data_IF_732439064894
#
_entry.id   IF_732439064894
#
_cell.length_a   1.000
_cell.length_b   1.000
_cell.length_c   1.000
_cell.angle_alpha   90.00
_cell.angle_beta   90.00
_cell.angle_gamma   90.00
#
_symmetry.space_group_name_H-M   'P 1'
#
loop_
_entity.id
_entity.type
_entity.pdbx_description
1 polymer ?
#
# COMPACT_ATOMS: atom_id res chain seq x y z
N UNK A 1 16.75 9.92 8.59
CA UNK A 1 15.23 10.44 8.63
C UNK A 1 14.78 9.77 8.08
N UNK A 2 13.65 8.90 7.83
CA UNK A 2 12.67 7.59 7.30
C UNK A 2 12.26 7.40 6.06
N UNK A 3 13.04 8.91 5.32
CA UNK A 3 12.56 8.77 3.76
C UNK A 3 11.32 8.67 3.42
N UNK A 4 10.21 8.92 3.94
CA UNK A 4 8.36 8.15 3.70
C UNK A 4 8.79 10.32 3.36
N UNK A 5 7.49 10.02 1.75
CA UNK A 5 7.17 10.72 1.24
C UNK A 5 5.15 11.33 1.17
N UNK A 6 5.20 12.02 1.56
CA UNK A 6 3.64 12.74 1.43
C UNK A 6 3.56 13.68 0.71
N UNK A 7 2.66 14.00 -0.55
CA UNK A 7 2.30 14.83 -1.41
C UNK A 7 1.12 15.38 -0.50
N UNK A 8 0.71 16.49 -1.42
CA UNK A 8 0.02 17.88 -1.43
C UNK A 8 -2.06 17.06 -0.84
N UNK A 9 -2.70 17.83 -0.31
CA UNK A 9 -4.60 17.53 0.15
C UNK A 9 -4.42 15.92 0.43
N UNK A 10 -3.69 15.16 0.99
CA UNK A 10 -3.80 13.65 0.99
C UNK A 10 -4.69 13.62 2.97
N UNK A 11 -5.39 12.74 2.80
CA UNK A 11 -6.21 12.51 3.66
C UNK A 11 -5.97 11.10 4.14
N UNK A 12 -5.82 11.17 5.85
CA UNK A 12 -5.43 10.06 6.47
C UNK A 12 -6.22 9.85 7.59
N UNK A 13 -7.25 8.95 7.47
CA UNK A 13 -8.15 8.50 8.50
C UNK A 13 -7.51 7.45 9.93
N UNK A 14 -8.00 7.66 11.13
CA UNK A 14 -7.52 6.99 12.18
C UNK A 14 -6.19 5.82 12.04
N UNK A 15 -5.17 5.51 12.67
CA UNK A 15 -4.82 4.31 12.94
C UNK A 15 -3.64 3.70 11.49
N UNK A 16 -3.50 4.56 11.00
CA UNK A 16 -2.47 4.09 9.52
C UNK A 16 -1.42 3.66 10.34
N UNK A 17 -0.92 2.41 9.54
CA UNK A 17 0.40 1.90 10.44
C UNK A 17 1.19 1.68 9.15
N UNK A 18 2.38 2.06 9.45
CA UNK A 18 3.51 1.87 8.30
C UNK A 18 4.16 0.76 9.22
N UNK A 19 4.86 -0.54 8.53
CA UNK A 19 5.64 -1.34 8.68
C UNK A 19 7.51 -1.43 8.39
N UNK A 20 7.92 -1.06 9.19
CA UNK A 20 8.92 -0.87 8.83
C UNK A 20 9.89 -1.22 9.75
N UNK A 21 11.30 -1.88 9.00
CA UNK A 21 12.71 -2.04 10.23
C UNK A 21 13.59 -0.74 10.48
N UNK A 22 13.55 0.31 9.31
CA UNK A 22 13.98 1.72 9.22
C UNK A 22 15.65 1.62 8.99
N UNK A 23 15.59 0.66 8.10
CA UNK A 23 16.93 0.85 7.10
C UNK A 23 16.89 1.71 6.23
N UNK A 24 17.97 2.62 6.29
CA UNK A 24 17.54 4.21 5.35
C UNK A 24 17.51 3.76 3.80
N UNK A 25 17.45 2.21 3.32
CA UNK A 25 16.51 2.14 1.92
C UNK A 25 15.31 2.40 1.67
N UNK A 26 14.32 2.29 2.70
CA UNK A 26 12.74 2.18 2.21
C UNK A 26 12.31 3.28 2.37
N UNK A 27 11.09 3.07 1.65
CA UNK A 27 10.46 4.51 1.18
C UNK A 27 8.50 4.00 1.61
N UNK A 28 7.88 4.96 1.93
CA UNK A 28 6.47 5.19 1.45
C UNK A 28 5.72 5.92 0.56
N UNK A 29 5.87 6.15 -0.44
CA UNK A 29 5.72 7.52 -1.16
C UNK A 29 4.03 7.69 -1.13
N UNK A 30 3.68 8.41 -0.59
CA UNK A 30 2.01 9.18 -1.29
C UNK A 30 2.33 10.37 -1.89
N UNK A 31 1.07 10.17 -2.86
CA UNK A 31 1.39 11.42 -3.94
C UNK A 31 0.23 11.94 -3.58
N UNK A 32 -0.27 12.87 -4.63
CA UNK A 32 -0.96 14.31 -4.31
C UNK A 32 -2.52 13.57 -4.10
N UNK A 33 -3.66 13.97 -3.52
CA UNK A 33 -5.07 13.87 -3.14
C UNK A 33 -5.50 12.46 -3.21
N UNK A 34 -4.38 11.69 -1.89
CA UNK A 34 -4.79 10.33 -2.01
C UNK A 34 -6.07 10.13 -0.46
N UNK A 35 -6.25 9.12 -0.72
CA UNK A 35 -7.18 9.47 0.24
C UNK A 35 -7.47 7.79 1.21
N UNK A 36 -6.73 8.08 2.60
CA UNK A 36 -6.52 6.76 3.17
C UNK A 36 -7.50 7.26 4.25
N UNK A 37 -8.22 5.46 4.13
CA UNK A 37 -9.50 5.14 5.19
C UNK A 37 -8.28 4.94 6.60
N UNK A 38 -9.49 4.68 7.12
CA UNK A 38 -8.90 4.45 9.09
C UNK A 38 -8.02 2.52 9.07
N UNK A 39 -7.26 2.24 9.33
CA UNK A 39 -6.28 1.24 9.92
C UNK A 39 -5.69 0.49 8.36
N UNK A 40 -5.64 1.39 7.77
CA UNK A 40 -4.69 0.90 6.56
C UNK A 40 -3.55 0.06 7.32
N UNK A 41 -2.76 -0.50 6.43
CA UNK A 41 -1.58 -1.27 6.75
C UNK A 41 -0.56 -0.70 5.77
N UNK A 42 0.65 -0.05 5.47
CA UNK A 42 1.60 -0.31 4.55
C UNK A 42 2.79 -0.81 5.00
N UNK A 43 2.87 -2.44 4.63
CA UNK A 43 4.06 -2.83 4.73
C UNK A 43 5.33 -2.92 3.81
N UNK A 44 6.55 -2.64 4.40
CA UNK A 44 7.19 -2.09 3.82
C UNK A 44 8.69 -3.21 4.23
N UNK A 45 8.52 -3.84 5.36
CA UNK A 45 9.30 -5.07 5.32
C UNK A 45 8.70 -5.83 6.09
N UNK A 46 8.52 -7.33 5.64
CA UNK A 46 7.93 -8.33 6.14
C UNK A 46 8.71 -9.79 6.14
N UNK A 47 9.31 -10.53 7.37
CA UNK A 47 10.17 -11.53 7.46
C UNK A 47 9.99 -12.08 8.45
N UNK A 48 10.22 -13.26 8.86
CA UNK A 48 10.38 -14.23 9.81
C UNK A 48 11.05 -14.04 11.64
N UNK A 49 11.25 -12.94 11.35
CA UNK A 49 11.91 -11.92 12.64
C UNK A 49 12.28 -13.10 13.09
N UNK A 50 12.95 -13.13 14.86
CA UNK A 50 14.01 -14.22 15.33
C UNK A 50 13.57 -15.81 14.93
N UNK A 51 12.80 -16.38 14.36
CA UNK A 51 11.92 -17.08 13.80
C UNK A 51 13.01 -18.32 13.41
N UNK A 52 13.44 -19.06 13.77
CA UNK A 52 14.48 -20.46 13.46
C UNK A 52 14.04 -20.91 11.81
N UNK A 53 12.73 -20.54 11.57
CA UNK A 53 12.34 -20.58 9.83
C UNK A 53 12.84 -19.29 8.87
N UNK A 54 13.28 -18.45 9.19
CA UNK A 54 13.41 -17.49 8.56
C UNK A 54 14.67 -17.74 7.41
N UNK A 55 15.55 -18.35 7.36
CA UNK A 55 16.27 -19.38 6.30
C UNK A 55 15.84 -19.91 5.12
N UNK A 56 14.40 -20.23 5.31
CA UNK A 56 13.73 -21.34 4.40
C UNK A 56 12.40 -20.03 4.31
N UNK A 57 12.15 -19.13 4.65
CA UNK A 57 11.18 -18.61 4.13
C UNK A 57 11.33 -17.18 3.15
N UNK A 58 10.63 -16.72 2.33
CA UNK A 58 11.09 -15.55 1.42
C UNK A 58 10.74 -14.41 2.34
N UNK A 59 12.04 -13.60 2.28
CA UNK A 59 11.45 -12.15 3.25
C UNK A 59 11.28 -11.04 2.38
N UNK A 60 10.30 -10.20 2.24
CA UNK A 60 10.04 -9.07 1.32
C UNK A 60 10.43 -7.69 2.04
N UNK A 61 11.51 -6.96 1.35
CA UNK A 61 11.64 -5.82 2.34
C UNK A 61 11.95 -5.21 0.84
N UNK A 62 10.74 -3.98 0.86
CA UNK A 62 10.71 -2.76 -0.28
C UNK A 62 10.34 -1.44 -0.34
N UNK A 63 9.66 -0.88 -0.84
CA UNK A 63 8.67 0.40 -0.98
C UNK A 63 6.92 0.06 -1.08
N UNK A 64 6.51 0.93 -0.76
CA UNK A 64 4.83 0.94 -0.96
C UNK A 64 4.71 2.84 -1.60
N UNK A 65 4.09 2.33 -3.20
CA UNK A 65 3.98 3.80 -3.39
C UNK A 65 2.72 3.45 -3.75
N UNK A 66 2.04 4.77 -3.29
CA UNK A 66 0.49 5.25 -3.75
C UNK A 66 0.52 6.51 -4.56
N UNK A 67 0.07 6.34 -5.74
CA UNK A 67 -0.20 7.42 -6.95
C UNK A 67 -1.19 8.23 -7.01
N UNK A 68 -0.71 9.25 -7.54
CA UNK A 68 -1.78 10.56 -7.08
C UNK A 68 -3.01 9.76 -7.21
N UNK A 69 -4.37 10.52 -6.58
CA UNK A 69 -6.13 10.25 -6.57
C UNK A 69 -6.52 8.96 -6.07
N UNK A 70 -5.27 7.70 -5.85
CA UNK A 70 -5.38 6.88 -5.29
C UNK A 70 -6.56 6.85 -4.01
N UNK A 71 -7.84 5.74 -4.06
CA UNK A 71 -8.40 5.66 -2.55
C UNK A 71 -7.86 4.08 -1.73
N UNK A 72 -7.29 4.13 -0.47
CA UNK A 72 -7.58 2.86 -0.37
C UNK A 72 -8.54 3.18 1.21
N UNK A 73 -9.30 1.88 0.95
CA UNK A 73 -10.56 1.79 1.60
C UNK A 73 -10.25 1.02 3.09
N UNK A 74 -10.92 0.88 4.47
CA UNK A 74 -10.87 0.90 5.37
C UNK A 74 -10.24 -0.28 5.76
N UNK A 75 -8.95 -0.39 6.28
CA UNK A 75 -8.35 -2.09 6.91
C UNK A 75 -7.86 -2.43 5.42
N UNK A 76 -7.52 -1.85 4.56
CA UNK A 76 -6.21 -3.20 3.77
C UNK A 76 -4.85 -2.76 3.88
N UNK A 77 -4.47 -3.67 3.33
CA UNK A 77 -2.68 -3.88 3.19
C UNK A 77 -2.63 -4.31 2.52
N UNK A 78 -1.31 -3.44 2.35
CA UNK A 78 -0.42 -3.18 1.25
C UNK A 78 0.85 -3.92 1.33
N UNK A 79 0.84 -4.85 1.15
CA UNK A 79 2.09 -5.63 0.90
C UNK A 79 3.51 -4.47 0.10
N UNK A 80 4.49 -5.05 0.87
CA UNK A 80 6.00 -4.62 0.12
C UNK A 80 6.27 -5.07 -1.24
N UNK A 81 7.00 -4.01 -1.83
CA UNK A 81 7.16 -3.41 -3.55
C UNK A 81 5.85 -3.83 -4.02
N UNK A 82 4.84 -3.28 -3.49
CA UNK A 82 4.00 -2.47 -4.39
C UNK A 82 3.31 -1.28 -4.67
N UNK A 83 3.01 -1.03 -5.92
CA UNK A 83 2.64 0.31 -6.44
C UNK A 83 0.43 0.07 -6.65
N UNK A 84 0.24 1.35 -6.20
CA UNK A 84 -1.56 1.45 -6.43
C UNK A 84 -1.14 2.67 -7.21
N UNK A 85 -1.58 2.39 -8.38
CA UNK A 85 -1.69 3.37 -9.57
C UNK A 85 -2.59 4.33 -9.13
N UNK A 86 -2.36 5.55 -9.88
CA UNK A 86 -3.31 6.75 -10.36
C UNK A 86 -4.76 6.14 -10.31
N UNK A 87 -5.56 7.24 -9.44
CA UNK A 87 -6.79 7.01 -9.56
C UNK A 87 -7.52 5.46 -8.75
N UNK A 88 -6.71 4.52 -8.52
CA UNK A 88 -6.86 3.40 -8.10
C UNK A 88 -7.74 3.45 -7.41
N UNK A 89 -8.31 1.86 -6.90
CA UNK A 89 -9.55 1.97 -5.30
C UNK A 89 -8.87 0.80 -5.27
N UNK A 90 -8.81 0.27 -3.92
CA UNK A 90 -8.52 -0.81 -3.44
C UNK A 90 -9.49 -0.80 -2.11
N UNK A 91 -10.43 -1.72 -2.33
CA UNK A 91 -11.69 -1.71 -1.11
C UNK A 91 -11.04 -2.61 0.20
N UNK A 92 -12.18 -2.07 1.18
CA UNK A 92 -11.82 -2.38 2.67
C UNK A 92 -11.83 -3.71 3.02
N UNK A 93 -10.45 -3.90 3.59
CA UNK A 93 -9.94 -5.33 4.06
C UNK A 93 -9.27 -5.93 2.83
N UNK A 94 -8.81 -5.49 2.09
CA UNK A 94 -8.38 -5.94 0.45
C UNK A 94 -6.46 -6.07 1.10
N UNK A 95 -6.40 -6.97 0.51
CA UNK A 95 -4.70 -7.45 0.83
C UNK A 95 -4.00 -7.70 -0.31
N UNK A 96 -3.40 -6.70 -0.84
CA UNK A 96 -2.53 -5.90 -2.17
C UNK A 96 -1.10 -6.79 -1.93
N UNK A 97 -1.47 -8.01 -2.70
CA UNK A 97 -0.08 -8.47 -3.16
C UNK A 97 0.64 -8.54 -4.01
N UNK A 98 0.33 -7.33 -5.23
CA UNK A 98 0.86 -7.26 -6.54
C UNK A 98 0.11 -5.35 -6.87
N UNK A 99 1.28 -4.87 -8.01
CA UNK A 99 0.66 -4.22 -8.20
C UNK A 99 -0.69 -3.73 -8.71
N UNK A 100 -1.48 -2.82 -9.18
CA UNK A 100 -2.57 -2.11 -9.06
C UNK A 100 -2.13 -0.79 -10.32
N UNK A 101 -3.15 -1.35 -11.19
CA UNK A 101 -3.05 -0.41 -12.15
C UNK A 101 -3.49 0.36 -12.51
N UNK A 102 -3.48 1.42 -12.74
CA UNK A 102 -4.53 3.26 -12.93
C UNK A 102 -5.87 2.96 -13.23
N UNK A 103 -6.45 3.55 -12.57
CA UNK A 103 -7.80 3.86 -12.61
C UNK A 103 -8.32 2.18 -12.14
N UNK A 104 -8.13 1.57 -11.33
CA UNK A 104 -8.71 -0.23 -11.17
C UNK A 104 -8.87 -0.32 -10.06
N UNK A 105 -10.16 -0.78 -10.11
CA UNK A 105 -10.48 -1.02 -8.31
C UNK A 105 -10.34 -2.45 -8.20
N UNK A 106 -9.62 -2.97 -7.10
CA UNK A 106 -9.27 -4.30 -6.67
C UNK A 106 -10.20 -4.58 -5.11
N UNK A 107 -10.10 -5.83 -4.99
CA UNK A 107 -10.61 -6.65 -3.59
C UNK A 107 -10.07 -7.78 -3.41
N UNK A 108 -10.88 -8.06 -1.97
CA UNK A 108 -10.30 -9.44 -1.87
C UNK A 108 -9.42 -9.84 -1.09
N UNK A 109 -8.88 -11.10 -0.66
CA UNK A 109 -7.30 -11.49 -0.56
C UNK A 109 -7.45 -13.33 -1.05
N UNK A 110 -6.13 -12.66 -1.93
CA UNK A 110 -5.47 -11.70 -2.43
C UNK A 110 -6.65 -11.08 -3.28
N UNK A 111 -5.90 -9.45 -3.56
CA UNK A 111 -6.82 -8.63 -4.29
C UNK A 111 -6.33 -9.04 -5.70
N UNK A 112 -8.35 -8.74 -6.42
CA UNK A 112 -7.98 -8.70 -7.69
C UNK A 112 -8.25 -7.39 -8.34
N UNK A 113 -8.19 -7.04 -9.70
CA UNK A 113 -9.25 -6.67 -9.96
C UNK A 113 -10.63 -6.77 -10.68
N UNK A 114 -11.68 -5.81 -9.95
CA UNK A 114 -12.92 -6.03 -10.98
C UNK A 114 -13.82 -5.52 -11.15
N UNK A 115 -12.96 -4.17 -11.29
CA UNK A 115 -13.80 -2.80 -12.55
C UNK A 115 -12.40 -2.17 -12.64
N UNK A 116 -12.68 -1.62 -14.11
CA UNK A 116 -11.52 -0.56 -14.43
C UNK A 116 -12.65 0.66 -14.64
N UNK A 117 -12.45 1.72 -13.67
CA UNK A 117 -13.11 3.12 -13.54
C UNK A 117 -12.71 3.95 -15.06
N UNK A 118 -13.77 4.38 -15.42
CA UNK A 118 -13.66 5.27 -16.71
C UNK A 118 -13.99 6.82 -16.25
N UNK A 119 -12.95 7.42 -16.26
CA UNK A 119 -12.46 8.90 -16.05
C UNK A 119 -13.09 10.08 -17.04
N UNK A 120 -14.22 10.39 -17.35
CA UNK A 120 -14.51 11.64 -18.40
C UNK A 120 -13.12 12.62 -18.35
N UNK A 121 -12.68 12.85 -19.42
CA UNK A 121 -12.03 14.12 -19.40
C UNK A 121 -12.43 15.06 -19.31
#
# INVERSE_FOLDING_TARGET
>A
MAGYQVGEQVYIGEDLIVIDELDDRRRVRIGNRVSIAERVTLIVSSNANNSKIRPFVKERHGHVEIDDDAWLGTGCIIFPDVKVGKGAVVGAGAVVTKDVPDYTVVVGVPAKPIKKLNIPE
#
